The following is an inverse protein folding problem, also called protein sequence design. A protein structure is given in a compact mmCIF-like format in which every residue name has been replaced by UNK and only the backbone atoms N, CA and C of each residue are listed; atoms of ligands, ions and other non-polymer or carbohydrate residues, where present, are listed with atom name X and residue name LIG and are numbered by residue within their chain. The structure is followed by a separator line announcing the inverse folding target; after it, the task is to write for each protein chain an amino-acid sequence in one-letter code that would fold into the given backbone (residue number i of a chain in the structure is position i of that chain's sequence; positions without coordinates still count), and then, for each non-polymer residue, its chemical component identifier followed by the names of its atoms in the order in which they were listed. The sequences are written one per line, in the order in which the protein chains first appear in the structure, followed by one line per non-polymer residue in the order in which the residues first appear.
data_IF_465207940056
#
_entry.id   IF_465207940056
#
_cell.length_a   1.000
_cell.length_b   1.000
_cell.length_c   1.000
_cell.angle_alpha   90.00
_cell.angle_beta   90.00
_cell.angle_gamma   90.00
#
_symmetry.space_group_name_H-M   'P 1'
#
loop_
_entity.id
_entity.type
_entity.pdbx_description
1 polymer ?
#
# COMPACT_ATOMS: atom_id res chain seq x y z
N UNK A 1 -21.73 6.94 50.11
CA UNK A 1 -20.95 7.25 49.72
C UNK A 1 -20.42 6.67 47.96
N UNK A 2 -20.63 8.01 47.28
CA UNK A 2 -20.81 8.12 45.80
C UNK A 2 -19.23 8.26 45.26
N UNK A 3 -18.40 7.00 44.73
CA UNK A 3 -17.25 6.93 44.32
C UNK A 3 -17.56 7.13 42.76
N UNK A 4 -16.95 8.34 42.40
CA UNK A 4 -16.61 9.38 41.21
C UNK A 4 -15.54 8.45 40.61
N UNK A 5 -15.22 8.02 39.53
CA UNK A 5 -14.20 6.92 38.62
C UNK A 5 -13.52 8.59 38.59
N UNK A 6 -12.16 8.67 38.58
CA UNK A 6 -11.35 9.93 37.82
C UNK A 6 -11.30 9.78 36.10
N UNK A 7 -12.66 10.71 35.87
CA UNK A 7 -12.24 11.29 34.93
C UNK A 7 -10.85 11.97 34.14
N UNK A 8 -10.04 12.02 33.60
CA UNK A 8 -9.84 11.68 32.38
C UNK A 8 -7.86 11.25 31.71
N UNK A 9 -8.25 10.11 31.08
CA UNK A 9 -6.92 10.34 29.46
C UNK A 9 -7.64 11.62 29.25
N UNK A 10 -6.30 12.41 29.42
CA UNK A 10 -6.41 13.41 28.34
C UNK A 10 -6.53 13.00 26.21
N UNK A 11 -7.83 13.32 25.88
CA UNK A 11 -7.97 12.49 25.12
C UNK A 11 -7.19 12.92 23.65
N UNK A 12 -5.77 12.27 23.40
CA UNK A 12 -4.96 13.07 22.09
C UNK A 12 -5.98 13.93 21.52
N UNK A 13 -4.83 15.11 21.77
CA UNK A 13 -5.44 16.29 20.58
C UNK A 13 -5.36 15.39 19.06
N UNK A 14 -6.51 15.75 18.05
CA UNK A 14 -6.29 15.42 16.73
C UNK A 14 -5.15 15.79 16.05
N UNK A 15 -4.49 15.13 15.36
CA UNK A 15 -3.26 15.45 14.58
C UNK A 15 -3.80 16.46 13.34
N UNK A 16 -4.93 16.57 13.18
CA UNK A 16 -5.41 17.62 11.92
C UNK A 16 -5.25 18.93 12.59
N UNK A 17 -5.60 19.11 13.90
CA UNK A 17 -5.67 20.78 14.63
C UNK A 17 -4.46 20.66 14.68
N UNK A 18 -3.47 20.02 15.40
CA UNK A 18 -1.79 20.13 15.98
C UNK A 18 -1.02 20.54 14.53
N UNK A 19 -1.61 20.46 13.68
CA UNK A 19 -1.26 21.35 11.98
C UNK A 19 -1.80 22.37 11.68
N UNK A 20 -2.47 22.72 12.16
CA UNK A 20 -3.59 23.92 12.06
C UNK A 20 -3.66 24.73 12.58
N UNK A 21 -3.36 24.78 14.24
CA UNK A 21 -2.94 25.61 15.34
C UNK A 21 -2.03 25.90 15.53
N UNK A 22 -2.06 26.82 15.53
CA UNK A 22 -0.24 28.10 15.97
C UNK A 22 -0.66 28.53 17.29
N UNK A 23 -0.13 28.10 18.44
CA UNK A 23 0.09 28.73 19.69
C UNK A 23 0.56 29.42 20.08
N UNK A 24 0.64 30.82 20.16
CA UNK A 24 1.55 32.49 20.64
C UNK A 24 0.76 32.48 22.30
N UNK A 25 1.24 31.78 23.08
CA UNK A 25 1.07 32.49 24.89
C UNK A 25 2.08 32.49 25.14
N UNK A 26 2.57 33.61 25.79
CA UNK A 26 3.01 34.36 26.87
C UNK A 26 3.22 34.06 28.13
N UNK A 27 2.60 32.69 28.51
CA UNK A 27 2.60 32.06 30.19
C UNK A 27 1.89 31.00 30.11
N UNK A 28 2.45 30.19 31.35
CA UNK A 28 1.95 29.08 31.89
C UNK A 28 0.37 29.18 31.40
N UNK A 29 0.01 30.20 32.19
CA UNK A 29 -1.90 29.98 32.50
C UNK A 29 -1.91 30.43 30.99
N UNK A 30 -1.84 30.82 29.81
CA UNK A 30 -2.00 31.25 28.80
C UNK A 30 -2.23 30.32 27.83
N UNK A 31 -1.11 29.18 27.92
CA UNK A 31 -0.66 28.35 27.48
C UNK A 31 -1.73 27.45 27.76
N UNK A 32 -2.32 26.82 29.39
CA UNK A 32 -3.02 26.23 29.83
C UNK A 32 -4.17 26.41 28.80
N UNK A 33 -4.50 27.70 29.06
CA UNK A 33 -6.48 27.94 28.43
C UNK A 33 -6.40 27.88 26.81
N UNK A 34 -4.83 27.49 25.91
CA UNK A 34 -4.72 27.57 24.55
C UNK A 34 -5.10 26.07 24.80
N UNK A 35 -4.97 25.49 25.42
CA UNK A 35 -5.08 23.76 25.72
C UNK A 35 -6.66 23.78 25.49
N UNK A 36 -7.17 24.41 26.61
CA UNK A 36 -8.53 24.10 26.70
C UNK A 36 -9.16 24.79 25.14
N UNK A 37 -8.83 25.92 24.48
CA UNK A 37 -9.57 26.11 23.39
C UNK A 37 -9.54 24.83 22.71
N UNK A 38 -8.37 24.36 22.25
CA UNK A 38 -8.03 23.30 21.29
C UNK A 38 -8.88 21.78 21.92
N UNK A 39 -8.84 21.69 23.15
CA UNK A 39 -9.92 20.54 23.62
C UNK A 39 -11.30 20.58 23.36
N UNK A 40 -11.80 22.04 23.02
CA UNK A 40 -13.08 22.28 22.79
C UNK A 40 -13.08 22.29 21.11
N UNK A 41 -12.24 22.13 20.31
CA UNK A 41 -12.24 21.97 19.19
C UNK A 41 -11.96 21.10 18.59
N UNK A 42 -11.44 20.35 19.20
CA UNK A 42 -11.38 18.92 19.40
C UNK A 42 -12.56 18.14 19.34
N UNK A 43 -14.13 18.43 19.40
CA UNK A 43 -15.22 17.80 19.47
C UNK A 43 -15.84 17.78 18.03
N UNK A 44 -14.85 18.67 17.21
CA UNK A 44 -15.34 18.79 15.88
C UNK A 44 -14.70 17.50 15.01
N UNK A 45 -16.09 17.10 14.20
CA UNK A 45 -15.66 15.94 13.07
C UNK A 45 -14.31 15.70 12.43
N UNK A 46 -13.53 14.38 12.92
CA UNK A 46 -12.42 14.17 12.20
C UNK A 46 -12.08 14.94 10.31
N UNK A 47 -13.39 14.18 9.40
CA UNK A 47 -13.16 14.87 8.36
C UNK A 47 -13.25 16.66 8.20
N UNK A 48 -13.98 16.75 8.64
CA UNK A 48 -13.97 18.60 8.70
C UNK A 48 -12.48 19.07 9.15
N UNK A 49 -12.19 18.56 10.27
CA UNK A 49 -10.56 19.08 10.67
C UNK A 49 -9.40 18.53 9.96
N UNK A 50 -9.45 17.05 8.94
CA UNK A 50 -9.06 17.00 7.80
C UNK A 50 -8.16 18.01 6.55
N UNK A 51 -10.32 18.03 6.32
CA UNK A 51 -10.23 19.13 5.22
C UNK A 51 -9.87 20.19 5.36
N UNK A 52 -10.30 21.12 6.22
CA UNK A 52 -10.09 22.57 6.82
C UNK A 52 -8.17 22.44 6.77
N UNK A 53 -7.60 22.03 7.23
CA UNK A 53 -5.98 21.49 7.56
C UNK A 53 -5.29 20.93 6.19
N UNK A 54 -5.87 20.57 5.32
CA UNK A 54 -5.23 19.65 4.24
C UNK A 54 -5.96 20.96 3.05
N UNK A 55 -6.79 22.00 2.92
CA UNK A 55 -6.95 22.80 2.32
C UNK A 55 -6.28 23.98 2.92
N UNK A 56 -5.68 24.16 3.89
CA UNK A 56 -4.20 25.07 4.17
C UNK A 56 -4.66 25.61 4.99
N UNK A 57 -5.67 25.86 6.28
CA UNK A 57 -6.47 26.77 6.86
C UNK A 57 -5.49 27.07 8.03
N UNK A 58 -4.95 28.13 8.73
CA UNK A 58 -4.32 28.32 9.66
C UNK A 58 -5.01 29.26 10.75
N UNK A 59 -4.94 28.62 12.25
CA UNK A 59 -6.15 29.28 13.50
C UNK A 59 -5.09 29.54 14.37
N UNK A 60 -4.71 30.98 14.37
CA UNK A 60 -3.99 31.26 15.59
C UNK A 60 -4.45 31.53 16.76
N UNK A 61 -4.09 30.97 17.95
CA UNK A 61 -4.46 31.21 19.26
C UNK A 61 -2.94 32.11 19.92
N UNK A 62 -3.88 33.56 20.15
CA UNK A 62 -2.83 34.52 20.79
C UNK A 62 -3.27 34.91 22.02
N UNK A 63 -2.27 35.38 23.34
CA UNK A 63 -2.75 36.17 24.31
C UNK A 63 -2.84 37.72 24.06
N UNK A 64 -2.36 38.21 23.00
CA UNK A 64 -1.78 39.51 22.62
C UNK A 64 -3.01 40.10 21.53
N UNK A 65 -3.80 41.00 21.52
CA UNK A 65 -4.58 41.98 20.27
C UNK A 65 -4.30 41.38 18.64
N UNK A 66 -5.30 41.33 18.35
CA UNK A 66 -5.25 40.33 16.78
C UNK A 66 -4.24 41.29 16.00
N UNK A 67 -4.52 43.05 16.15
CA UNK A 67 -3.71 43.75 15.46
C UNK A 67 -2.00 43.81 16.10
N UNK A 68 -1.77 43.17 17.04
CA UNK A 68 -0.20 42.67 17.20
C UNK A 68 0.37 41.42 16.31
N UNK A 69 -0.80 40.74 15.94
CA UNK A 69 -0.18 39.68 15.26
C UNK A 69 0.11 40.17 13.70
N UNK A 70 1.51 39.63 13.21
CA UNK A 70 1.86 39.70 11.86
C UNK A 70 0.94 39.78 10.29
N UNK A 71 -0.03 38.85 10.60
CA UNK A 71 -0.67 38.46 9.88
C UNK A 71 -2.10 39.53 9.62
N UNK A 72 -2.63 40.57 10.96
CA UNK A 72 -3.23 41.03 10.89
C UNK A 72 -3.10 42.47 11.33
N UNK A 73 -1.54 42.93 11.31
CA UNK A 73 -0.93 44.62 12.08
C UNK A 73 -1.90 45.34 11.07
N UNK A 74 -1.76 45.42 9.62
CA UNK A 74 -2.74 45.78 8.99
C UNK A 74 -4.07 46.85 8.79
N UNK A 75 -5.07 45.64 10.54
CA UNK A 75 -6.23 46.33 10.56
C UNK A 75 -5.80 46.73 11.87
N UNK A 76 -4.68 47.72 12.14
CA UNK A 76 -4.61 48.53 13.48
C UNK A 76 -5.20 49.57 13.32
N UNK A 77 -6.25 50.17 14.41
CA UNK A 77 -6.98 51.28 14.20
C UNK A 77 -8.06 51.10 13.64
N UNK A 78 -8.78 50.01 12.22
CA UNK A 78 -9.43 50.18 11.81
C UNK A 78 -11.05 49.42 12.08
N UNK A 79 -12.19 50.06 11.82
CA UNK A 79 -13.40 49.32 12.80
C UNK A 79 -13.84 48.37 11.52
N UNK A 80 -14.41 46.60 11.99
CA UNK A 80 -14.84 46.38 11.07
C UNK A 80 -16.18 46.38 11.04
N UNK A 81 -17.23 46.15 9.68
CA UNK A 81 -18.37 46.06 9.29
C UNK A 81 -18.94 45.18 10.05
N UNK A 82 -19.98 46.38 11.01
CA UNK A 82 -21.05 45.55 11.73
C UNK A 82 -20.56 45.72 13.29
N UNK A 83 -19.62 46.45 13.72
CA UNK A 83 -18.47 46.71 14.79
C UNK A 83 -18.85 47.89 15.08
N UNK A 84 -18.65 48.58 16.79
CA UNK A 84 -18.45 50.14 16.61
C UNK A 84 -17.10 49.96 17.42
N UNK A 85 -15.97 48.94 17.65
CA UNK A 85 -15.26 48.59 18.09
C UNK A 85 -14.19 48.57 17.14
N UNK A 86 -12.68 49.14 17.13
CA UNK A 86 -11.90 48.60 16.51
C UNK A 86 -11.57 47.60 16.23
N UNK A 87 -10.40 46.42 15.46
CA UNK A 87 -10.37 45.39 15.44
C UNK A 87 -8.59 45.26 16.75
N UNK A 88 -8.37 46.66 17.02
CA UNK A 88 -7.34 46.68 18.05
C UNK A 88 -8.07 45.77 19.79
N UNK A 89 -9.64 45.63 19.69
CA UNK A 89 -10.26 45.48 20.79
C UNK A 89 -10.86 44.16 20.62
N UNK A 90 -11.35 43.83 19.44
CA UNK A 90 -12.05 42.99 18.77
C UNK A 90 -11.15 41.16 19.22
N UNK A 91 -11.79 40.45 19.65
CA UNK A 91 -10.97 39.01 19.86
C UNK A 91 -10.80 37.79 19.05
N UNK A 92 -11.62 38.00 17.92
CA UNK A 92 -11.73 37.07 17.39
C UNK A 92 -11.37 37.39 15.34
N UNK A 93 -11.49 36.73 14.63
CA UNK A 93 -11.21 37.14 13.54
C UNK A 93 -11.31 35.83 12.55
N UNK A 94 -12.44 35.54 11.58
CA UNK A 94 -12.44 34.90 10.81
C UNK A 94 -12.12 35.00 9.16
N UNK A 95 -10.86 34.02 8.72
CA UNK A 95 -10.76 33.74 7.34
C UNK A 95 -9.82 32.65 7.13
N UNK A 96 -8.78 32.33 6.10
CA UNK A 96 -8.26 31.60 5.74
C UNK A 96 -6.92 31.37 6.39
N UNK A 97 -6.82 32.80 7.13
CA UNK A 97 -6.08 32.75 8.49
C UNK A 97 -7.02 33.61 9.18
N UNK A 98 -7.40 32.49 10.39
CA UNK A 98 -8.25 33.15 11.38
C UNK A 98 -7.39 33.01 12.99
N UNK A 99 -8.27 34.03 13.53
CA UNK A 99 -7.62 33.71 15.25
C UNK A 99 -8.55 34.21 16.33
N UNK A 100 -8.73 33.40 17.13
CA UNK A 100 -9.03 33.35 18.63
C UNK A 100 -8.38 33.83 19.85
N UNK A 101 -8.76 35.11 20.35
CA UNK A 101 -7.69 35.77 21.49
C UNK A 101 -7.63 34.60 22.90
N UNK A 102 -6.67 34.31 23.23
CA UNK A 102 -6.47 33.73 24.76
C UNK A 102 -7.47 33.99 25.72
N UNK A 103 -8.31 33.04 26.78
CA UNK A 103 -8.89 33.70 27.78
C UNK A 103 -10.11 34.30 27.08
N UNK A 104 -10.59 34.88 25.85
CA UNK A 104 -11.61 35.75 26.15
C UNK A 104 -12.80 34.76 24.94
N UNK A 105 -12.60 32.63 25.56
CA UNK A 105 -13.66 31.71 25.28
C UNK A 105 -15.12 32.29 25.40
N UNK A 106 -15.37 32.51 26.47
CA UNK A 106 -16.94 32.96 26.89
C UNK A 106 -17.90 34.12 26.37
N UNK A 107 -18.87 33.61 26.21
CA UNK A 107 -19.55 35.09 25.97
C UNK A 107 -19.92 36.02 27.26
N UNK A 108 -19.74 37.46 26.36
CA UNK A 108 -19.45 38.68 27.32
C UNK A 108 -18.05 38.83 27.35
N UNK A 109 -17.14 38.05 26.92
CA UNK A 109 -15.41 38.57 27.15
C UNK A 109 -15.15 39.49 26.13
N UNK A 110 -15.69 40.47 26.03
CA UNK A 110 -15.72 41.27 24.29
C UNK A 110 -16.17 41.04 22.80
N UNK A 111 -16.77 40.27 23.05
CA UNK A 111 -17.74 39.48 22.07
C UNK A 111 -19.17 38.62 22.47
N UNK A 112 -20.07 38.35 21.61
CA UNK A 112 -21.35 38.16 21.66
C UNK A 112 -21.76 36.49 21.68
N UNK A 113 -20.69 35.76 20.61
CA UNK A 113 -20.51 34.40 20.34
C UNK A 113 -20.56 33.48 21.45
N UNK A 114 -21.10 32.13 21.77
CA UNK A 114 -21.64 31.68 22.89
C UNK A 114 -19.92 30.87 22.70
N UNK A 115 -19.40 30.68 22.13
CA UNK A 115 -17.86 29.84 22.48
C UNK A 115 -16.86 30.86 21.15
N UNK A 116 -16.01 31.86 21.03
CA UNK A 116 -15.06 32.22 20.60
C UNK A 116 -14.35 31.66 19.46
N UNK A 117 -13.76 30.75 20.27
CA UNK A 117 -12.81 29.84 18.82
C UNK A 117 -13.42 29.28 18.11
N UNK A 118 -15.25 28.10 18.64
CA UNK A 118 -15.88 27.44 17.74
C UNK A 118 -16.64 28.83 16.92
N UNK A 119 -16.95 29.89 17.28
CA UNK A 119 -17.16 30.65 16.04
C UNK A 119 -16.57 30.94 15.18
N UNK A 120 -15.07 31.40 15.52
CA UNK A 120 -14.35 31.54 14.34
C UNK A 120 -13.60 30.51 13.38
N UNK A 121 -13.88 29.64 14.56
CA UNK A 121 -13.21 27.88 13.37
C UNK A 121 -14.75 27.87 12.78
N UNK A 122 -16.07 28.16 12.71
CA UNK A 122 -17.11 27.90 11.92
C UNK A 122 -17.18 28.52 10.93
N UNK A 123 -16.38 29.79 10.57
CA UNK A 123 -16.18 30.73 9.63
C UNK A 123 -14.82 30.25 8.30
N UNK A 124 -13.95 29.32 9.08
CA UNK A 124 -12.87 28.30 8.59
C UNK A 124 -13.57 27.28 7.82
N UNK A 125 -14.61 26.28 9.08
CA UNK A 125 -15.35 25.63 8.08
C UNK A 125 -16.08 25.97 7.22
N UNK A 126 -17.17 27.07 7.15
CA UNK A 126 -17.70 27.46 6.16
C UNK A 126 -17.40 27.99 4.92
N UNK A 127 -16.23 28.68 4.97
CA UNK A 127 -15.09 28.72 3.40
C UNK A 127 -14.31 27.90 2.81
N UNK A 128 -13.81 26.63 3.73
CA UNK A 128 -12.69 25.83 3.35
C UNK A 128 -12.73 24.48 4.01
N UNK A 129 -13.83 24.06 3.93
CA UNK A 129 -14.34 22.45 3.72
C UNK A 129 -14.34 22.02 2.47
N UNK A 130 -15.64 22.42 1.86
CA UNK A 130 -15.95 21.73 0.63
C UNK A 130 -15.61 22.41 -0.42
N UNK A 131 -15.04 23.16 -0.40
CA UNK A 131 -14.29 23.94 -1.63
C UNK A 131 -15.39 25.20 -2.44
N UNK A 132 -16.51 25.59 -2.04
CA UNK A 132 -17.65 26.26 -1.77
C UNK A 132 -18.17 27.16 -0.40
N UNK A 133 -17.97 28.48 -0.44
CA UNK A 133 -18.82 28.51 1.04
C UNK A 133 -20.42 28.28 1.06
N UNK A 134 -20.31 27.35 2.81
CA UNK A 134 -21.28 26.42 3.06
C UNK A 134 -23.28 27.18 2.82
N UNK A 135 -22.36 28.63 3.60
CA UNK A 135 -23.87 29.67 4.10
C UNK A 135 -23.68 30.72 3.36
N UNK A 136 -23.62 30.39 2.12
CA UNK A 136 -23.66 30.93 0.71
C UNK A 136 -24.55 30.27 -0.46
N UNK A 137 -24.68 28.93 0.05
CA UNK A 137 -25.57 27.79 -0.90
C UNK A 137 -26.83 28.02 -1.12
N UNK A 138 -27.87 27.95 -1.27
CA UNK A 138 -29.20 28.16 -2.00
C UNK A 138 -29.53 27.31 -0.67
N UNK A 139 -29.43 25.93 -0.41
CA UNK A 139 -29.84 25.12 0.89
C UNK A 139 -29.35 25.81 2.26
N UNK A 140 -28.11 26.10 2.87
CA UNK A 140 -28.51 26.72 3.59
C UNK A 140 -28.85 28.34 4.07
N UNK A 141 -28.93 28.83 2.99
CA UNK A 141 -29.72 30.22 2.84
C UNK A 141 -31.37 30.10 3.34
N UNK A 142 -31.79 29.16 2.53
CA UNK A 142 -33.17 28.61 2.72
C UNK A 142 -33.47 28.01 4.46
N UNK A 143 -32.57 27.34 4.92
CA UNK A 143 -32.33 26.91 6.69
C UNK A 143 -32.51 28.42 6.73
N UNK A 144 -31.54 29.06 7.00
CA UNK A 144 -31.30 30.48 8.02
C UNK A 144 -32.44 31.24 7.91
N UNK A 145 -33.23 31.67 6.18
CA UNK A 145 -34.27 32.12 6.51
C UNK A 145 -35.89 31.72 7.02
N UNK A 146 -35.61 30.24 7.28
CA UNK A 146 -36.68 29.82 8.22
C UNK A 146 -36.36 29.87 9.75
N UNK A 147 -35.00 29.89 9.95
CA UNK A 147 -34.96 29.36 11.98
C UNK A 147 -34.15 30.69 12.19
N UNK A 148 -33.29 31.60 11.43
CA UNK A 148 -32.91 32.27 12.65
C UNK A 148 -33.77 33.72 12.92
N UNK A 149 -34.91 33.72 12.75
CA UNK A 149 -35.62 34.57 14.11
C UNK A 149 -36.41 33.57 15.16
N UNK A 150 -36.25 32.56 15.07
CA UNK A 150 -37.15 31.08 16.06
C UNK A 150 -36.03 31.50 17.16
N UNK A 151 -34.85 30.84 16.36
CA UNK A 151 -33.62 30.79 17.24
C UNK A 151 -32.68 32.27 18.09
N UNK A 152 -32.78 33.19 17.15
CA UNK A 152 -32.23 34.48 17.79
C UNK A 152 -33.12 35.23 18.06
N UNK A 153 -34.44 35.38 18.14
CA UNK A 153 -35.59 36.46 18.12
C UNK A 153 -34.86 36.93 19.91
N UNK A 154 -34.79 36.45 20.74
CA UNK A 154 -34.25 37.28 22.07
C UNK A 154 -32.82 38.13 22.21
N UNK A 155 -32.07 37.28 21.13
CA UNK A 155 -30.91 37.97 21.02
C UNK A 155 -30.84 39.67 20.77
N UNK A 156 -29.95 40.47 21.73
CA UNK A 156 -30.29 41.65 21.23
C UNK A 156 -29.55 42.03 20.40
N UNK A 157 -28.84 41.20 19.63
CA UNK A 157 -27.81 41.46 18.49
C UNK A 157 -28.64 40.23 17.39
N UNK A 158 -29.82 40.48 17.03
CA UNK A 158 -30.45 39.76 16.27
C UNK A 158 -30.52 39.82 14.32
N UNK A 159 -30.34 41.09 14.56
CA UNK A 159 -29.68 42.08 13.47
C UNK A 159 -28.72 41.68 12.68
N UNK A 160 -27.61 41.88 13.46
CA UNK A 160 -25.93 40.81 13.29
C UNK A 160 -26.29 39.36 12.47
N UNK A 161 -27.05 38.76 12.69
CA UNK A 161 -27.09 37.44 12.41
C UNK A 161 -27.86 37.40 11.24
N UNK A 162 -28.82 38.20 10.49
CA UNK A 162 -29.34 38.46 9.16
C UNK A 162 -28.17 38.41 8.60
N UNK A 163 -26.65 38.41 8.82
CA UNK A 163 -25.38 37.69 8.16
C UNK A 163 -25.61 36.26 8.23
N UNK A 164 -25.32 35.76 7.08
CA UNK A 164 -25.60 33.86 7.09
C UNK A 164 -24.46 33.31 7.30
N UNK A 165 -23.32 33.66 7.05
CA UNK A 165 -22.32 33.04 7.61
C UNK A 165 -21.72 33.81 9.13
N UNK A 166 -22.40 34.74 9.65
CA UNK A 166 -22.13 34.92 11.43
C UNK A 166 -23.11 33.98 11.92
N UNK A 167 -24.58 33.80 11.38
CA UNK A 167 -25.27 32.44 11.54
C UNK A 167 -25.39 31.43 11.41
N UNK A 168 -24.50 30.86 10.47
CA UNK A 168 -23.18 29.61 10.44
C UNK A 168 -22.52 29.64 11.20
N UNK A 169 -21.48 30.55 11.48
CA UNK A 169 -20.70 30.30 12.86
C UNK A 169 -21.03 30.26 13.88
N UNK A 170 -22.45 30.62 14.43
CA UNK A 170 -22.53 30.75 15.62
C UNK A 170 -23.05 29.46 15.98
N UNK A 171 -24.39 28.70 15.19
CA UNK A 171 -25.17 27.61 15.40
C UNK A 171 -24.21 26.65 14.70
N UNK A 172 -23.24 26.49 14.33
CA UNK A 172 -21.62 25.29 14.55
C UNK A 172 -20.88 25.42 15.82
N UNK A 173 -21.19 26.56 16.14
CA UNK A 173 -20.20 26.80 17.72
C UNK A 173 -21.86 25.86 18.58
N UNK A 174 -22.86 26.54 18.44
CA UNK A 174 -23.78 26.04 19.20
C UNK A 174 -23.50 24.37 19.34
N UNK A 175 -23.35 23.93 18.19
CA UNK A 175 -23.62 22.43 17.81
C UNK A 175 -22.74 22.07 18.30
N UNK A 176 -21.41 22.65 18.31
CA UNK A 176 -19.90 21.92 18.93
C UNK A 176 -19.27 21.91 20.19
N UNK A 177 -20.22 22.86 20.78
CA UNK A 177 -19.64 23.58 22.35
C UNK A 177 -20.05 22.67 23.24
N UNK A 178 -21.26 22.02 23.61
CA UNK A 178 -22.06 21.62 24.83
C UNK A 178 -23.20 21.04 24.55
N UNK A 179 -23.59 19.69 25.31
CA UNK A 179 -24.51 19.05 24.96
C UNK A 179 -26.01 19.82 25.11
N UNK A 180 -26.00 21.22 25.99
CA UNK A 180 -26.81 22.01 26.08
C UNK A 180 -27.08 22.65 25.40
N UNK A 181 -25.93 23.46 24.49
CA UNK A 181 -26.28 24.84 23.55
C UNK A 181 -26.96 23.73 21.77
N UNK A 182 -26.32 22.57 21.53
CA UNK A 182 -26.72 21.48 20.77
C UNK A 182 -28.16 21.29 21.05
N UNK A 183 -28.87 21.01 21.98
CA UNK A 183 -29.87 20.40 22.03
C UNK A 183 -30.80 22.10 22.11
N UNK A 184 -30.43 23.11 22.70
CA UNK A 184 -30.88 24.32 22.45
C UNK A 184 -31.59 24.35 20.79
N UNK A 185 -29.98 24.34 20.04
CA UNK A 185 -30.25 24.33 18.60
C UNK A 185 -31.62 23.65 17.91
N UNK A 186 -31.35 22.03 18.35
CA UNK A 186 -32.39 20.88 18.30
C UNK A 186 -33.74 21.49 18.05
N UNK A 187 -33.74 22.26 19.19
CA UNK A 187 -35.55 22.94 19.69
C UNK A 187 -36.07 24.03 18.62
N UNK A 188 -34.95 24.68 18.95
CA UNK A 188 -35.36 25.63 17.99
C UNK A 188 -34.98 26.22 16.50
N UNK A 189 -34.20 25.06 16.26
CA UNK A 189 -33.81 25.15 14.78
C UNK A 189 -33.37 24.28 14.16
N UNK A 190 -34.43 23.01 14.49
CA UNK A 190 -34.16 21.84 13.94
C UNK A 190 -33.35 21.44 12.58
N UNK A 191 -33.75 22.14 11.22
CA UNK A 191 -33.18 21.84 9.87
C UNK A 191 -31.76 22.59 10.27
N UNK A 192 -31.26 23.45 10.98
CA UNK A 192 -29.94 24.01 11.06
C UNK A 192 -29.13 23.12 11.62
N UNK A 193 -29.96 21.88 12.99
CA UNK A 193 -29.75 21.13 13.58
C UNK A 193 -29.06 19.90 12.77
N UNK A 194 -30.23 19.49 11.77
CA UNK A 194 -30.29 18.32 10.86
C UNK A 194 -29.10 18.34 10.07
N UNK A 195 -28.69 19.78 9.80
CA UNK A 195 -27.84 20.05 8.63
C UNK A 195 -26.42 19.63 8.92
N UNK A 196 -26.12 19.93 10.35
CA UNK A 196 -24.88 19.79 11.06
C UNK A 196 -25.05 18.15 11.20
N UNK A 197 -25.83 17.63 11.24
CA UNK A 197 -25.83 16.26 11.45
C UNK A 197 -25.47 15.64 10.38
N UNK A 198 -25.62 15.76 9.03
CA UNK A 198 -25.54 15.23 7.68
C UNK A 198 -24.22 16.16 7.05
N UNK A 199 -23.46 17.63 7.79
CA UNK A 199 -22.36 17.89 7.33
C UNK A 199 -21.21 16.95 6.98
N UNK A 200 -21.27 16.07 7.47
CA UNK A 200 -20.06 15.57 7.55
C UNK A 200 -19.70 14.83 6.52
N UNK A 201 -21.09 13.66 6.27
CA UNK A 201 -21.37 12.59 5.59
C UNK A 201 -21.51 13.12 3.95
N UNK A 202 -21.00 14.28 3.87
CA UNK A 202 -21.61 15.13 2.97
C UNK A 202 -20.27 15.71 2.38
N UNK A 203 -18.78 15.28 3.03
CA UNK A 203 -17.75 15.82 2.69
C UNK A 203 -17.30 15.00 2.11
N UNK A 204 -16.74 15.38 0.20
CA UNK A 204 -15.88 14.48 -0.68
C UNK A 204 -14.48 14.70 -0.45
N UNK A 205 -13.47 13.91 -0.05
CA UNK A 205 -12.05 14.00 -0.34
C UNK A 205 -11.51 13.45 -1.27
N UNK A 206 -10.56 14.27 -1.67
CA UNK A 206 -10.08 13.55 -2.97
C UNK A 206 -8.56 13.38 -2.24
N UNK A 207 -8.58 11.73 -3.12
CA UNK A 207 -6.87 10.96 -2.78
C UNK A 207 -6.04 11.18 -3.69
N UNK A 208 -5.50 10.31 -4.54
CA UNK A 208 -4.78 10.00 -5.57
C UNK A 208 -5.18 10.53 -6.72
N UNK A 209 -4.01 11.36 -7.47
CA UNK A 209 -5.14 12.12 -8.98
C UNK A 209 -3.83 11.97 -9.14
N UNK A 210 -3.90 11.21 -10.81
CA UNK A 210 -3.12 11.08 -11.39
C UNK A 210 -3.30 11.68 -13.17
N UNK A 211 -2.36 11.39 -13.75
CA UNK A 211 -3.06 11.83 -15.46
C UNK A 211 -4.41 11.43 -16.02
N UNK A 212 -4.60 10.10 -15.84
CA UNK A 212 -5.62 9.49 -16.35
C UNK A 212 -6.44 8.68 -14.96
N UNK A 213 -6.34 8.92 -13.92
CA UNK A 213 -7.45 8.43 -12.50
C UNK A 213 -7.18 9.50 -11.54
N UNK A 214 -8.53 9.11 -10.86
CA UNK A 214 -8.73 10.20 -9.74
C UNK A 214 -9.54 9.30 -8.53
N UNK A 215 -8.90 9.10 -7.34
CA UNK A 215 -9.28 8.45 -5.86
C UNK A 215 -9.93 9.23 -5.43
N UNK A 216 -11.54 9.42 -5.34
CA UNK A 216 -12.27 9.38 -4.15
C UNK A 216 -12.79 8.94 -2.70
N UNK A 217 -12.84 9.37 -1.38
CA UNK A 217 -13.01 9.06 -0.49
C UNK A 217 -14.20 9.86 0.58
N UNK A 218 -15.06 9.29 1.03
CA UNK A 218 -15.93 9.74 1.79
C UNK A 218 -15.96 8.90 3.10
N UNK A 219 -16.55 9.30 4.55
CA UNK A 219 -17.32 8.83 5.62
C UNK A 219 -18.57 7.82 5.25
N UNK A 220 -18.36 6.64 5.48
CA UNK A 220 -19.71 5.72 5.17
C UNK A 220 -21.26 6.29 5.98
N UNK A 221 -22.05 6.39 5.72
CA UNK A 221 -23.02 6.47 6.42
C UNK A 221 -23.93 5.24 6.56
N UNK A 222 -24.00 4.68 8.15
CA UNK A 222 -24.59 3.99 8.89
C UNK A 222 -26.45 3.03 7.85
N UNK A 223 -26.52 4.01 7.34
CA UNK A 223 -28.26 3.47 6.44
C UNK A 223 -27.58 3.06 5.40
N UNK A 224 -26.61 3.37 4.75
CA UNK A 224 -26.20 3.39 2.99
C UNK A 224 -25.58 1.70 2.55
N UNK A 225 -26.60 1.38 1.41
CA UNK A 225 -26.05 0.29 1.35
C UNK A 225 -25.29 0.24 -0.16
N UNK A 226 -25.04 1.22 -0.66
CA UNK A 226 -25.06 1.42 -1.90
C UNK A 226 -24.27 3.24 -2.39
N UNK A 227 -23.43 3.81 -2.70
CA UNK A 227 -22.99 4.82 -3.44
C UNK A 227 -22.99 4.75 -4.65
N UNK A 228 -23.46 5.55 -5.42
CA UNK A 228 -23.05 6.01 -6.81
C UNK A 228 -22.25 6.95 -6.88
N UNK A 229 -20.92 6.73 -8.15
CA UNK A 229 -20.01 7.79 -8.43
C UNK A 229 -20.74 8.84 -9.34
N UNK A 230 -20.47 10.17 -9.62
CA UNK A 230 -20.73 11.07 -10.86
C UNK A 230 -19.42 11.95 -10.93
N UNK A 231 -19.11 11.95 -12.43
CA UNK A 231 -18.29 13.33 -13.33
C UNK A 231 -18.85 13.58 -13.98
N UNK A 232 -18.15 15.25 -13.55
CA UNK A 232 -19.35 16.18 -14.64
C UNK A 232 -20.97 15.82 -14.70
N UNK A 233 -21.45 15.46 -13.55
CA UNK A 233 -22.88 15.06 -13.57
C UNK A 233 -23.55 14.03 -14.16
N UNK A 234 -22.37 12.60 -14.80
CA UNK A 234 -22.82 11.61 -15.12
C UNK A 234 -22.22 10.37 -14.18
N UNK A 235 -23.25 9.83 -14.02
CA UNK A 235 -22.77 8.42 -13.33
C UNK A 235 -21.23 7.51 -13.83
N UNK A 236 -20.44 7.35 -13.12
CA UNK A 236 -19.48 6.41 -13.47
C UNK A 236 -19.58 5.27 -13.26
N UNK A 237 -20.33 4.70 -11.84
CA UNK A 237 -20.72 3.54 -11.56
C UNK A 237 -21.18 3.53 -9.91
N UNK A 238 -21.15 2.42 -9.40
CA UNK A 238 -21.62 1.98 -7.98
C UNK A 238 -20.95 1.30 -7.35
N UNK A 239 -20.62 1.41 -5.84
CA UNK A 239 -19.78 0.46 -5.41
C UNK A 239 -20.37 0.85 -3.83
N UNK A 240 -19.76 -0.37 -3.16
CA UNK A 240 -20.80 -0.57 -1.68
C UNK A 240 -19.04 -0.15 -0.38
N UNK A 241 -18.16 0.70 -0.56
CA UNK A 241 -17.27 0.80 -0.36
C UNK A 241 -17.43 2.32 0.31
N UNK A 242 -16.77 2.95 1.04
CA UNK A 242 -16.64 4.51 0.91
C UNK A 242 -15.39 4.74 0.38
N UNK A 243 -14.90 4.31 -0.74
CA UNK A 243 -13.88 4.70 -1.90
C UNK A 243 -14.20 4.71 -3.31
N UNK A 244 -14.10 5.26 -3.99
CA UNK A 244 -13.99 5.27 -5.75
C UNK A 244 -12.69 5.42 -6.15
N UNK A 245 -12.36 4.57 -7.13
CA UNK A 245 -11.70 5.18 -7.94
C UNK A 245 -12.01 4.63 -9.74
N UNK A 246 -11.82 6.82 -10.09
CA UNK A 246 -12.48 7.17 -11.64
C UNK A 246 -10.97 6.70 -12.55
N UNK A 247 -11.33 5.87 -13.20
CA UNK A 247 -10.79 5.72 -14.22
C UNK A 247 -11.05 6.30 -15.75
N UNK A 248 -9.94 6.60 -16.73
CA UNK A 248 -10.24 6.43 -18.30
C UNK A 248 -10.29 8.32 -18.07
N UNK A 249 -9.57 9.03 -17.19
CA UNK A 249 -9.52 10.49 -17.16
C UNK A 249 -8.29 10.92 -18.32
N UNK A 250 -8.74 11.89 -18.85
CA UNK A 250 -7.98 12.72 -19.89
C UNK A 250 -6.64 13.77 -18.99
N UNK A 251 -5.47 14.11 -19.17
CA UNK A 251 -4.81 14.71 -18.77
C UNK A 251 -4.83 16.04 -19.01
N UNK A 252 -4.43 16.58 -17.83
CA UNK A 252 -4.80 18.85 -17.87
C UNK A 252 -6.06 19.09 -18.10
N UNK A 253 -6.63 18.25 -17.55
CA UNK A 253 -8.24 18.61 -17.45
C UNK A 253 -9.19 18.53 -16.14
N UNK A 254 -9.93 19.49 -15.75
CA UNK A 254 -10.25 19.47 -14.29
C UNK A 254 -11.64 18.85 -14.64
N UNK A 255 -11.66 17.75 -13.68
CA UNK A 255 -13.36 17.42 -13.46
C UNK A 255 -14.37 17.21 -11.84
N UNK A 256 -15.36 17.42 -12.27
CA UNK A 256 -16.45 17.53 -11.23
C UNK A 256 -16.76 16.44 -10.64
N UNK A 257 -16.43 16.04 -9.38
CA UNK A 257 -17.04 14.97 -8.72
C UNK A 257 -17.79 14.98 -7.65
N UNK A 258 -18.87 13.92 -7.60
CA UNK A 258 -20.18 13.89 -6.58
C UNK A 258 -20.59 12.68 -6.28
N UNK A 259 -20.40 12.01 -5.16
CA UNK A 259 -20.99 10.68 -4.97
C UNK A 259 -22.77 10.96 -3.87
N UNK A 260 -23.77 9.70 -4.81
CA UNK A 260 -24.59 9.92 -4.17
C UNK A 260 -24.97 8.60 -2.59
N UNK A 261 -25.55 8.89 -1.82
CA UNK A 261 -25.21 7.59 -0.80
C UNK A 261 -27.20 6.80 -1.25
N UNK A 262 -27.37 5.80 -1.05
CA UNK A 262 -28.53 5.09 -1.29
C UNK A 262 -28.85 3.93 0.03
N UNK A 263 -29.92 3.96 0.44
CA UNK A 263 -30.45 3.31 1.19
C UNK A 263 -30.78 1.94 0.52
N UNK A 264 -31.46 1.00 1.01
CA UNK A 264 -31.52 -0.52 0.78
C UNK A 264 -32.65 -0.63 -0.32
N UNK A 265 -33.91 0.46 -0.06
CA UNK A 265 -35.06 1.21 -1.44
C UNK A 265 -34.72 1.89 -2.10
N UNK A 266 -33.74 2.01 -2.34
CA UNK A 266 -32.90 2.88 -3.69
C UNK A 266 -33.24 4.43 -3.40
N UNK A 267 -33.73 4.95 -2.09
CA UNK A 267 -34.07 6.11 -1.85
C UNK A 267 -32.47 6.55 -1.88
N UNK A 268 -32.33 8.22 -2.21
CA UNK A 268 -31.15 9.07 -1.86
C UNK A 268 -31.24 9.22 -0.46
N UNK A 269 -29.88 9.20 0.36
CA UNK A 269 -30.05 10.18 1.86
C UNK A 269 -29.42 10.93 1.07
N UNK A 270 -28.11 11.50 0.73
CA UNK A 270 -27.34 12.75 0.50
C UNK A 270 -26.55 12.18 -0.62
N UNK A 271 -26.48 13.83 -0.82
CA UNK A 271 -25.85 13.95 -2.30
C UNK A 271 -24.25 14.84 -1.38
N UNK A 272 -23.29 14.74 -2.30
CA UNK A 272 -21.95 15.06 -1.70
C UNK A 272 -21.88 16.48 -2.01
N UNK A 273 -21.19 17.26 -1.58
CA UNK A 273 -21.01 18.65 -2.12
C UNK A 273 -19.56 18.19 -2.97
N UNK A 274 -20.07 19.08 -4.16
CA UNK A 274 -18.96 18.31 -5.35
C UNK A 274 -17.74 18.58 -5.21
N UNK A 275 -16.45 17.87 -5.36
CA UNK A 275 -15.24 18.43 -5.67
C UNK A 275 -14.79 18.13 -6.84
N UNK A 276 -13.87 19.27 -7.45
CA UNK A 276 -12.87 19.41 -8.60
C UNK A 276 -11.77 18.77 -8.31
N UNK A 277 -10.83 18.00 -8.95
CA UNK A 277 -9.41 17.64 -9.25
C UNK A 277 -8.94 17.96 -10.58
N UNK A 278 -7.97 18.27 -10.46
CA UNK A 278 -6.85 18.56 -11.55
C UNK A 278 -6.03 17.48 -12.27
N UNK A 279 -6.22 16.61 -13.56
CA UNK A 279 -5.63 15.89 -13.25
C UNK A 279 -3.82 16.02 -14.04
N UNK A 280 -3.27 15.13 -13.68
CA UNK A 280 -1.56 15.10 -13.80
C UNK A 280 -1.41 15.70 -15.69
N UNK A 281 -0.39 15.99 -16.29
CA UNK A 281 -0.04 16.53 -17.60
C UNK A 281 0.82 14.66 -18.11
N UNK A 282 0.93 14.03 -17.45
CA UNK A 282 1.29 12.77 -17.96
C UNK A 282 0.38 11.59 -17.89
N UNK A 283 -0.06 10.51 -18.66
CA UNK A 283 -1.10 9.52 -17.91
C UNK A 283 0.08 8.64 -17.45
N UNK A 284 -0.94 7.58 -16.37
CA UNK A 284 0.11 6.41 -15.55
C UNK A 284 0.34 5.40 -16.57
N UNK A 285 1.13 5.07 -17.03
CA UNK A 285 1.27 3.93 -17.06
C UNK A 285 0.82 2.80 -17.35
N UNK A 286 -0.14 2.21 -17.72
CA UNK A 286 -0.15 0.63 -17.74
C UNK A 286 0.86 -0.72 -17.55
N UNK A 287 0.83 -1.12 -16.07
CA UNK A 287 1.84 -2.00 -15.88
C UNK A 287 1.37 -3.72 -15.80
N UNK A 288 -0.20 -3.52 -15.95
CA UNK A 288 -0.45 -4.71 -15.91
C UNK A 288 -0.13 -6.35 -16.81
N UNK A 289 0.52 -5.78 -18.03
CA UNK A 289 1.33 -6.92 -18.78
C UNK A 289 2.54 -7.25 -18.16
N UNK A 290 3.49 -6.10 -17.43
CA UNK A 290 4.65 -6.08 -17.04
C UNK A 290 4.81 -6.87 -16.17
N UNK A 291 3.65 -6.37 -15.08
CA UNK A 291 3.68 -7.02 -14.10
C UNK A 291 3.31 -8.81 -14.07
N UNK A 292 2.32 -9.03 -14.88
CA UNK A 292 2.28 -10.41 -15.49
C UNK A 292 3.67 -11.29 -16.04
N UNK A 293 4.04 -10.51 -16.54
CA UNK A 293 5.43 -11.33 -17.37
C UNK A 293 6.44 -11.08 -16.48
N UNK A 294 6.39 -10.39 -14.98
CA UNK A 294 7.51 -10.39 -14.19
C UNK A 294 7.05 -11.79 -13.34
N UNK A 295 5.64 -11.92 -13.01
CA UNK A 295 5.23 -13.26 -12.39
C UNK A 295 5.80 -14.49 -13.06
N UNK A 296 5.04 -14.20 -14.20
CA UNK A 296 5.75 -15.69 -15.06
C UNK A 296 6.97 -15.82 -15.00
N UNK A 297 7.90 -15.13 -15.11
CA UNK A 297 9.68 -15.15 -15.15
C UNK A 297 10.05 -15.92 -13.45
N UNK A 298 9.64 -15.08 -12.49
CA UNK A 298 9.60 -15.66 -11.64
C UNK A 298 9.59 -16.86 -10.80
N UNK A 299 8.09 -17.32 -11.60
CA UNK A 299 7.64 -18.37 -11.29
C UNK A 299 8.43 -19.66 -11.94
N UNK A 300 8.74 -19.49 -13.07
CA UNK A 300 9.56 -20.16 -13.88
C UNK A 300 11.31 -20.60 -13.69
N UNK A 301 11.53 -19.68 -12.61
CA UNK A 301 12.76 -20.11 -12.16
C UNK A 301 13.26 -20.26 -11.09
N UNK A 302 11.93 -20.24 -10.07
CA UNK A 302 11.40 -20.52 -8.32
C UNK A 302 13.41 -21.84 -8.20
N UNK A 303 13.07 -22.85 -9.37
CA UNK A 303 13.95 -23.68 -8.92
C UNK A 303 15.29 -23.89 -9.94
N UNK A 304 15.16 -23.10 -10.51
CA UNK A 304 16.60 -22.97 -11.65
C UNK A 304 17.67 -21.71 -11.89
N UNK A 305 18.69 -22.02 -12.46
CA UNK A 305 19.17 -20.70 -12.17
C UNK A 305 18.91 -20.07 -13.13
N UNK A 306 18.89 -18.43 -12.94
CA UNK A 306 18.52 -17.78 -14.20
C UNK A 306 20.14 -16.98 -15.02
N UNK A 307 20.32 -16.45 -16.08
CA UNK A 307 21.45 -16.06 -16.54
C UNK A 307 21.31 -14.28 -16.12
N UNK A 308 22.60 -14.40 -16.15
CA UNK A 308 22.71 -12.86 -15.80
C UNK A 308 21.79 -11.99 -16.90
N UNK A 309 21.80 -11.77 -18.14
CA UNK A 309 20.75 -10.58 -18.55
C UNK A 309 19.25 -11.13 -18.15
N UNK A 310 18.46 -12.05 -18.19
CA UNK A 310 17.19 -11.88 -17.72
C UNK A 310 17.47 -11.58 -16.50
N UNK A 311 18.12 -11.65 -15.50
CA UNK A 311 18.68 -11.46 -13.84
C UNK A 311 18.27 -9.83 -13.80
N UNK A 312 18.97 -9.08 -15.05
CA UNK A 312 19.03 -7.84 -15.23
C UNK A 312 18.06 -7.21 -15.33
N UNK A 313 17.09 -7.59 -16.79
CA UNK A 313 16.19 -7.26 -17.18
C UNK A 313 15.13 -7.41 -16.29
N UNK A 314 14.75 -8.49 -15.37
CA UNK A 314 13.57 -8.47 -14.58
C UNK A 314 13.91 -7.53 -12.72
N UNK A 315 15.04 -7.56 -12.60
CA UNK A 315 15.76 -6.20 -11.53
C UNK A 315 15.14 -5.29 -12.14
N UNK A 316 15.68 -4.56 -13.35
CA UNK A 316 15.37 -3.01 -13.82
C UNK A 316 13.83 -3.14 -13.73
N UNK A 317 12.81 -3.88 -14.37
CA UNK A 317 11.65 -3.90 -14.76
C UNK A 317 10.82 -4.09 -13.19
N UNK A 318 11.39 -5.06 -12.41
CA UNK A 318 10.62 -4.47 -10.66
C UNK A 318 10.97 -2.95 -10.51
N UNK A 319 12.18 -2.58 -10.59
CA UNK A 319 12.82 -1.32 -10.05
C UNK A 319 11.75 -0.41 -10.52
N UNK A 320 11.57 0.29 -11.96
CA UNK A 320 10.93 0.91 -12.32
C UNK A 320 9.39 0.51 -11.64
N UNK A 321 8.85 -0.39 -11.84
CA UNK A 321 7.11 -0.38 -11.05
C UNK A 321 7.26 -0.40 -9.39
N UNK A 322 8.32 -0.41 -8.99
CA UNK A 322 8.55 0.10 -7.65
C UNK A 322 8.86 1.62 -7.58
N UNK A 323 9.36 1.98 -8.51
CA UNK A 323 9.79 3.18 -8.11
C UNK A 323 8.52 4.10 -8.32
N UNK A 324 7.51 4.01 -8.31
CA UNK A 324 6.24 5.28 -8.70
C UNK A 324 6.55 6.39 -9.50
N UNK A 325 7.28 6.56 -10.26
CA UNK A 325 7.50 7.46 -10.78
C UNK A 325 6.66 7.56 -12.13
N UNK A 326 6.27 8.78 -12.85
CA UNK A 326 5.37 8.90 -13.81
C UNK A 326 6.08 8.33 -15.35
N UNK A 327 6.06 7.15 -15.15
CA UNK A 327 6.18 6.11 -16.43
C UNK A 327 5.51 6.45 -17.09
N UNK A 328 6.26 6.33 -18.31
CA UNK A 328 5.35 6.66 -19.52
C UNK A 328 5.19 5.28 -20.29
N UNK A 329 3.66 5.23 -21.15
CA UNK A 329 3.61 3.77 -21.90
C UNK A 329 4.46 3.11 -22.63
N UNK A 330 5.23 3.84 -23.84
CA UNK A 330 6.55 3.59 -24.01
C UNK A 330 7.39 3.34 -23.41
N UNK A 331 7.99 3.45 -22.24
CA UNK A 331 8.74 2.59 -21.07
C UNK A 331 8.27 1.98 -20.39
N UNK A 332 7.44 1.59 -20.08
CA UNK A 332 6.34 0.32 -19.65
C UNK A 332 6.33 -0.94 -20.64
N UNK A 333 6.60 -0.62 -22.34
CA UNK A 333 6.38 -1.32 -23.06
C UNK A 333 7.60 -2.13 -23.20
N UNK A 334 8.73 -0.91 -23.26
CA UNK A 334 10.24 -1.24 -23.77
C UNK A 334 10.27 -2.33 -22.87
N UNK A 335 10.10 -2.17 -21.51
CA UNK A 335 10.60 -2.99 -19.99
C UNK A 335 10.28 -4.54 -20.79
N UNK A 336 8.96 -4.81 -20.99
CA UNK A 336 7.90 -5.60 -21.39
C UNK A 336 8.65 -6.23 -22.41
N UNK A 337 8.98 -5.91 -23.51
CA UNK A 337 9.59 -6.54 -24.61
C UNK A 337 11.00 -6.81 -24.17
N UNK A 338 12.01 -6.11 -23.25
CA UNK A 338 13.27 -6.22 -23.21
C UNK A 338 13.52 -7.68 -22.19
N UNK A 339 12.29 -7.99 -21.52
CA UNK A 339 12.36 -8.85 -20.62
C UNK A 339 11.92 -9.95 -21.20
N UNK A 340 10.59 -9.99 -22.25
CA UNK A 340 10.64 -11.03 -22.94
C UNK A 340 11.62 -12.15 -23.65
N UNK A 341 12.19 -10.74 -24.51
CA UNK A 341 13.39 -11.16 -25.39
C UNK A 341 14.53 -11.83 -24.65
N UNK A 342 14.92 -10.93 -23.37
CA UNK A 342 15.77 -11.61 -22.66
C UNK A 342 15.51 -13.31 -21.82
N UNK A 343 14.54 -13.33 -21.65
CA UNK A 343 13.56 -15.03 -20.98
C UNK A 343 13.93 -15.87 -21.97
N UNK A 344 12.88 -15.31 -23.34
CA UNK A 344 13.11 -16.17 -24.52
C UNK A 344 14.16 -16.55 -24.83
N UNK A 345 15.40 -16.07 -24.43
CA UNK A 345 17.09 -16.11 -24.69
C UNK A 345 17.53 -17.06 -23.88
N UNK A 346 17.04 -16.97 -22.47
CA UNK A 346 17.64 -17.76 -21.16
C UNK A 346 17.26 -18.87 -21.63
N UNK A 347 15.79 -19.27 -21.85
CA UNK A 347 14.86 -20.99 -21.87
C UNK A 347 15.27 -21.40 -23.50
N UNK A 348 16.03 -20.63 -24.33
CA UNK A 348 16.53 -20.90 -25.34
C UNK A 348 17.99 -21.78 -24.78
N UNK A 349 19.08 -20.55 -23.86
CA UNK A 349 20.97 -21.15 -23.53
C UNK A 349 20.07 -22.34 -23.14
N UNK A 350 19.02 -22.48 -22.18
CA UNK A 350 18.92 -23.57 -21.17
C UNK A 350 18.56 -25.26 -21.64
N UNK A 351 18.04 -24.89 -22.92
CA UNK A 351 17.28 -25.83 -23.78
C UNK A 351 19.07 -26.30 -24.79
N UNK A 352 19.68 -25.46 -24.87
CA UNK A 352 21.24 -25.54 -25.76
C UNK A 352 22.06 -26.81 -24.42
N UNK A 353 21.84 -26.22 -23.46
CA UNK A 353 22.77 -26.82 -22.64
C UNK A 353 22.70 -28.25 -22.36
N UNK A 354 21.62 -28.50 -22.01
CA UNK A 354 20.73 -29.45 -21.62
C UNK A 354 20.52 -30.53 -23.05
N UNK A 355 20.78 -30.09 -24.10
CA UNK A 355 20.85 -31.15 -25.59
C UNK A 355 22.44 -31.23 -25.21
N UNK A 356 23.60 -30.27 -24.87
CA UNK A 356 24.71 -30.54 -24.78
C UNK A 356 24.62 -31.63 -23.88
N UNK A 357 24.51 -31.56 -22.55
CA UNK A 357 24.71 -32.24 -21.46
C UNK A 357 24.46 -33.89 -21.86
N UNK A 358 23.02 -34.13 -22.64
CA UNK A 358 22.98 -35.53 -22.88
C UNK A 358 23.82 -36.15 -23.90
N UNK A 359 24.25 -35.23 -24.62
CA UNK A 359 25.08 -35.58 -26.17
C UNK A 359 26.47 -35.92 -25.12
N UNK A 360 26.98 -35.28 -24.79
CA UNK A 360 28.28 -35.55 -23.90
C UNK A 360 27.72 -36.93 -22.98
N UNK A 361 26.27 -36.77 -22.41
CA UNK A 361 26.52 -38.50 -21.57
C UNK A 361 26.26 -39.11 -22.33
N UNK A 362 25.97 -39.28 -23.58
CA UNK A 362 25.69 -40.34 -24.45
C UNK A 362 27.20 -40.59 -24.51
N UNK A 363 27.86 -39.64 -25.51
CA UNK A 363 29.17 -39.88 -25.83
C UNK A 363 30.22 -40.66 -24.82
N UNK A 364 29.91 -40.59 -23.33
CA UNK A 364 30.68 -41.21 -22.27
C UNK A 364 30.36 -42.50 -22.53
N UNK A 365 29.43 -42.45 -22.08
CA UNK A 365 28.18 -44.21 -22.13
C UNK A 365 28.87 -45.02 -23.23
N UNK A 366 28.81 -44.35 -24.76
CA UNK A 366 29.12 -45.12 -25.58
C UNK A 366 30.84 -45.27 -25.36
N UNK A 367 31.53 -44.41 -25.09
CA UNK A 367 33.13 -44.92 -24.48
C UNK A 367 33.15 -46.10 -23.44
N UNK A 368 32.25 -45.78 -22.41
CA UNK A 368 32.22 -47.41 -21.61
C UNK A 368 32.00 -47.95 -21.92
N UNK A 369 31.18 -48.24 -22.87
CA UNK A 369 30.30 -49.24 -23.90
C UNK A 369 31.57 -49.94 -24.59
N UNK A 370 32.38 -48.74 -25.51
CA UNK A 370 33.72 -49.64 -25.81
C UNK A 370 34.68 -50.08 -25.56
N UNK A 371 34.95 -49.49 -23.97
CA UNK A 371 35.87 -49.88 -22.84
C UNK A 371 35.96 -51.40 -22.41
N UNK A 372 34.14 -51.08 -22.34
CA UNK A 372 34.22 -52.43 -21.38
C UNK A 372 34.21 -54.01 -22.36
N UNK A 373 33.85 -53.71 -23.87
CA UNK A 373 34.30 -54.74 -24.92
C UNK A 373 35.73 -54.79 -24.72
N UNK A 374 36.27 -54.05 -25.18
CA UNK A 374 38.20 -53.98 -24.99
C UNK A 374 38.36 -55.09 -24.33
N UNK A 375 38.09 -54.81 -23.13
CA UNK A 375 38.33 -55.53 -21.40
C UNK A 375 37.94 -56.51 -21.82
N UNK A 376 36.58 -57.22 -21.98
CA UNK A 376 36.11 -58.24 -22.45
C UNK A 376 36.73 -59.26 -23.33
N UNK A 377 37.42 -58.51 -24.42
CA UNK A 377 37.85 -59.64 -25.62
C UNK A 377 39.30 -59.86 -25.19
N UNK A 378 39.84 -58.85 -24.28
CA UNK A 378 41.42 -59.23 -23.71
C UNK A 378 41.45 -59.99 -23.07
N UNK A 379 40.24 -60.15 -22.17
CA UNK A 379 40.17 -61.27 -20.92
C UNK A 379 39.95 -62.92 -21.51
N UNK A 380 39.14 -62.50 -22.38
CA UNK A 380 38.49 -63.63 -23.62
C UNK A 380 40.20 -64.54 -24.13
N UNK A 381 40.83 -63.44 -24.55
CA UNK A 381 42.76 -63.92 -25.41
C UNK A 381 43.15 -64.28 -24.19
N UNK A 382 42.82 -63.84 -22.90
CA UNK A 382 43.61 -64.23 -21.85
C UNK A 382 43.66 -65.31 -21.66
N UNK A 383 41.87 -65.70 -21.20
CA UNK A 383 41.37 -66.80 -20.79
C UNK A 383 42.07 -68.08 -21.78
N UNK A 384 41.54 -67.87 -23.02
CA UNK A 384 42.11 -69.03 -24.39
C UNK A 384 43.64 -69.24 -24.07
N UNK A 385 45.02 -67.96 -23.92
CA UNK A 385 45.97 -68.30 -23.57
C UNK A 385 46.34 -69.49 -22.35
N UNK A 386 45.57 -68.75 -21.04
CA UNK A 386 45.59 -69.59 -20.25
C UNK A 386 45.14 -71.47 -20.64
N UNK A 387 43.78 -71.20 -21.20
CA UNK A 387 43.96 -72.82 -21.50
C UNK A 387 44.63 -73.64 -22.45
N UNK A 388 45.70 -73.03 -23.30
CA UNK A 388 46.40 -73.52 -23.98
C UNK A 388 47.51 -73.95 -23.39
N UNK A 389 47.67 -72.70 -22.43
CA UNK A 389 49.12 -73.65 -20.82
C UNK A 389 48.83 -74.87 -20.79
N UNK A 390 47.26 -74.46 -19.82
CA UNK A 390 46.89 -75.60 -18.94
C UNK A 390 46.95 -77.02 -19.55
N UNK A 391 46.90 -76.98 -21.32
CA UNK A 391 46.55 -78.48 -22.02
C UNK A 391 47.73 -78.89 -22.61
N UNK A 392 48.95 -77.66 -22.57
CA UNK A 392 50.07 -78.30 -22.71
C UNK A 392 50.79 -78.85 -21.63
N UNK A 393 50.34 -77.83 -20.32
CA UNK A 393 51.10 -78.90 -19.37
C UNK A 393 50.57 -79.81 -18.99
N UNK A 394 48.98 -80.57 -18.39
CA UNK A 394 48.34 -81.73 -19.05
C UNK A 394 48.97 -82.64 -19.68
N UNK A 395 48.90 -82.46 -21.29
CA UNK A 395 49.79 -83.68 -22.26
C UNK A 395 51.34 -83.82 -21.61
N UNK A 396 52.18 -82.58 -20.99
CA UNK A 396 53.44 -82.81 -20.95
C UNK A 396 53.64 -83.87 -19.25
N UNK A 397 52.24 -83.92 -18.38
CA UNK A 397 52.31 -84.47 -17.01
C UNK A 397 52.24 -85.79 -17.88
N UNK A 398 50.91 -86.31 -19.03
CA UNK A 398 50.47 -87.57 -19.57
C UNK A 398 51.96 -87.95 -19.95
N UNK A 399 52.70 -87.04 -20.64
CA UNK A 399 54.14 -87.88 -21.15
C UNK A 399 55.41 -88.61 -20.23
N UNK A 400 55.27 -87.43 -19.51
CA UNK A 400 55.82 -88.19 -17.88
C UNK A 400 55.44 -89.40 -16.99
N UNK A 401 54.24 -89.73 -16.75
CA UNK A 401 53.61 -90.84 -16.13
C UNK A 401 53.63 -91.96 -17.26
N UNK A 402 53.68 -91.66 -18.44
CA UNK A 402 53.97 -92.82 -19.35
C UNK A 402 55.02 -93.10 -19.72
N UNK A 403 56.48 -92.08 -19.46
CA UNK A 403 57.78 -92.63 -19.41
C UNK A 403 58.22 -93.21 -17.72
N UNK A 404 57.56 -92.76 -17.02
CA UNK A 404 57.39 -93.71 -15.61
C UNK A 404 57.21 -94.54 -15.13
N UNK A 405 56.03 -95.38 -16.27
CA UNK A 405 54.87 -96.33 -16.90
C UNK A 405 56.33 -97.25 -17.76
N UNK A 406 57.04 -96.79 -18.63
CA UNK A 406 57.84 -97.41 -19.53
C UNK A 406 59.29 -98.06 -18.97
N UNK A 407 59.65 -97.20 -18.12
CA UNK A 407 60.84 -97.22 -16.69
C UNK A 407 60.39 -98.39 -16.00
N UNK A 408 59.28 -97.98 -15.30
CA UNK A 408 59.02 -99.35 -14.80
C UNK A 408 58.66 -100.56 -14.87
N UNK A 409 58.26 -100.65 -16.45
CA UNK A 409 58.34 -101.95 -16.97
C UNK A 409 59.89 -102.50 -17.73
N UNK A 410 60.85 -101.33 -18.03
CA UNK A 410 62.09 -101.52 -18.03
C UNK A 410 63.04 -102.11 -17.16
N UNK A 411 63.00 -101.31 -15.47
CA UNK A 411 63.36 -102.25 -14.74
C UNK A 411 62.73 -104.02 -14.06
N UNK A 412 61.60 -103.87 -14.26
CA UNK A 412 61.42 -104.99 -14.13
C UNK A 412 61.26 -106.26 -14.93
N UNK A 413 61.55 -106.00 -15.92
CA UNK A 413 62.55 -107.19 -17.46
C UNK A 413 63.54 -107.15 -16.98
N UNK A 414 64.56 -106.06 -16.34
CA UNK A 414 65.79 -106.03 -16.53
C UNK A 414 66.36 -106.98 -14.93
N UNK A 415 65.18 -106.75 -13.98
CA UNK A 415 65.06 -107.66 -12.90
C UNK A 415 65.18 -109.16 -12.90
N UNK A 416 63.91 -109.49 -14.05
CA UNK A 416 63.92 -110.64 -14.55
C UNK A 416 64.69 -111.36 -15.17
N UNK A 417 65.80 -110.73 -16.31
CA UNK A 417 66.81 -110.98 -17.08
C UNK A 417 67.84 -111.14 -15.97
N UNK A 418 67.85 -110.47 -15.08
CA UNK A 418 69.12 -110.38 -13.98
C UNK A 418 69.39 -111.87 -13.11
N UNK A 419 68.04 -112.27 -12.90
CA UNK A 419 67.03 -113.28 -12.04
C UNK A 419 67.86 -114.83 -13.08
N UNK A 420 67.47 -114.42 -14.51
CA UNK A 420 67.56 -115.64 -15.37
C UNK A 420 69.26 -115.96 -15.54
N UNK A 421 69.69 -114.47 -16.01
CA UNK A 421 71.34 -114.40 -16.03
C UNK A 421 71.81 -115.35 -14.65
N UNK A 422 71.73 -115.20 -13.42
CA UNK A 422 71.97 -115.41 -12.06
C UNK A 422 72.07 -116.88 -12.20
N UNK A 423 70.59 -116.79 -12.67
CA UNK A 423 70.21 -118.63 -12.76
C UNK A 423 70.68 -119.68 -13.87
N UNK A 424 71.28 -118.97 -14.86
CA UNK A 424 72.09 -119.53 -15.92
C UNK A 424 73.76 -119.55 -15.14
N UNK A 425 74.17 -118.54 -14.91
CA UNK A 425 75.62 -118.82 -13.65
C UNK A 425 75.77 -119.69 -13.00
N UNK A 426 74.45 -120.24 -12.00
CA UNK A 426 74.61 -120.94 -11.09
C UNK A 426 74.57 -122.01 -11.46
N UNK A 427 73.97 -122.09 -12.22
CA UNK A 427 73.76 -123.62 -12.79
C UNK A 427 75.18 -124.39 -13.97
N UNK A 428 75.45 -123.27 -14.36
CA UNK A 428 77.36 -123.99 -14.80
C UNK A 428 77.84 -123.89 -13.66
N UNK A 429 77.73 -124.03 -12.51
CA UNK A 429 78.91 -123.85 -10.96
C UNK A 429 78.62 -125.32 -10.42
N UNK A 430 78.11 -126.03 -11.17
CA UNK A 430 77.58 -127.33 -10.47
C UNK A 430 77.15 -128.44 -11.23
#
# INVERSE_FOLDING_TARGET
MFWVPNANAQEAINPYLQNMVDVRASSDESWQEAQRMISRMNNVENQILYQTNNNGAVFILADTPITEQPEFAHLKGVVPRGHTNSWDDIPGAGGHVSMARIGYSEYGRGHSTINLELHEYGHVVDSFTVGVQVSETEEFRAIHAAEVDQLMNSNSQREYYDMVGEYFGETFAMYYYTAESRAELAEKAPRTHAFFDDFNHRILSTGEVTGNTATMYWDAHEDAVEYEMFRNGESVGTTVGSSFRIEGLNTDTTYDFHVVAKNASGEELYTSYTRSALTGSIPDADTTVLEATIAEVEAAYTDREMGEPLTRALANSKSYIASDENLRQDEVDNLNSNLEETWEADETAQREAEEERLREEQEAREEAERKAEEERIAAEEQAALEAEEQEKAAAEAARQELQDTIIKVVVTLAVILAAFIGFIVYRKKK
#
